data_IF_116530111141
#
_entry.id   IF_116530111141
#
_cell.length_a   1.000
_cell.length_b   1.000
_cell.length_c   1.000
_cell.angle_alpha   90.00
_cell.angle_beta   90.00
_cell.angle_gamma   90.00
#
_symmetry.space_group_name_H-M   'P 1'
#
loop_
_entity.id
_entity.type
_entity.pdbx_description
1 polymer ?
#
# COMPACT_ATOMS: atom_id res chain seq x y z
N UNK A 1 -25.53 16.43 -3.21
CA UNK A 1 -24.77 15.00 -2.81
C UNK A 1 -25.46 14.75 -1.08
N UNK A 2 -25.96 14.05 -0.92
CA UNK A 2 -26.36 13.60 0.51
C UNK A 2 -25.97 13.35 1.23
N UNK A 3 -25.62 14.25 2.10
CA UNK A 3 -24.68 13.94 3.40
C UNK A 3 -25.36 13.14 4.33
N UNK A 4 -24.87 12.05 4.39
CA UNK A 4 -25.43 10.94 5.37
C UNK A 4 -24.71 11.71 6.62
N UNK A 5 -25.65 12.21 7.57
CA UNK A 5 -24.72 12.13 9.12
C UNK A 5 -24.33 11.40 9.80
N UNK A 6 -23.39 11.11 9.82
CA UNK A 6 -22.59 10.32 10.80
C UNK A 6 -23.15 10.19 12.05
N UNK A 7 -23.40 9.27 13.08
CA UNK A 7 -24.13 9.23 14.07
C UNK A 7 -22.54 8.67 14.56
N UNK A 8 -22.12 9.30 16.00
CA UNK A 8 -21.28 8.70 17.16
C UNK A 8 -21.75 7.45 17.11
N UNK A 9 -23.02 6.64 17.15
CA UNK A 9 -23.46 5.35 17.88
C UNK A 9 -23.02 4.29 16.49
N UNK A 10 -22.43 5.26 15.60
CA UNK A 10 -21.94 4.19 14.55
C UNK A 10 -20.54 4.15 14.44
N UNK A 11 -19.39 4.15 15.87
CA UNK A 11 -18.51 4.14 15.96
C UNK A 11 -18.46 2.75 16.47
N UNK A 12 -17.37 2.47 16.26
CA UNK A 12 -16.50 1.12 16.61
C UNK A 12 -15.79 1.45 18.18
N UNK A 13 -16.36 1.27 18.96
CA UNK A 13 -15.57 1.91 20.74
C UNK A 13 -14.45 1.05 21.07
N UNK A 14 -14.29 -0.44 20.38
CA UNK A 14 -12.99 -0.58 20.78
C UNK A 14 -11.80 -0.56 19.61
N UNK A 15 -11.76 -0.16 18.27
CA UNK A 15 -11.27 1.10 18.00
C UNK A 15 -11.30 2.21 18.56
N UNK A 16 -11.79 3.32 18.51
CA UNK A 16 -11.66 4.61 19.12
C UNK A 16 -10.90 4.30 20.62
N UNK A 17 -11.12 3.59 21.50
CA UNK A 17 -10.56 3.25 22.49
C UNK A 17 -8.84 2.75 22.33
N UNK A 18 -8.60 2.10 21.22
CA UNK A 18 -7.23 1.94 20.98
C UNK A 18 -6.26 2.67 19.94
N UNK A 19 -7.36 3.78 19.38
CA UNK A 19 -6.43 5.01 18.72
C UNK A 19 -6.23 6.12 20.05
N UNK A 20 -7.19 6.04 21.16
CA UNK A 20 -7.00 7.36 21.86
C UNK A 20 -6.04 6.56 23.44
N UNK A 21 -5.93 5.55 23.47
CA UNK A 21 -4.64 5.07 23.90
C UNK A 21 -3.45 5.65 23.44
N UNK A 22 -3.22 4.93 21.65
CA UNK A 22 -2.47 5.77 21.67
C UNK A 22 -1.87 7.16 21.33
N UNK A 23 -2.98 7.98 21.54
CA UNK A 23 -2.55 9.17 21.03
C UNK A 23 -2.57 9.76 22.89
N UNK A 24 -2.73 9.14 23.33
CA UNK A 24 -2.89 10.39 25.06
C UNK A 24 -2.13 9.07 26.23
N UNK A 25 -2.41 7.53 25.83
CA UNK A 25 -1.35 6.90 27.16
C UNK A 25 0.57 6.95 26.58
N UNK A 26 0.80 7.22 27.82
CA UNK A 26 2.58 6.89 27.88
C UNK A 26 2.84 5.80 28.64
N UNK A 27 3.67 5.66 27.24
CA UNK A 27 4.49 4.01 27.21
C UNK A 27 5.27 4.00 28.36
N UNK A 28 5.15 2.81 29.06
CA UNK A 28 6.63 2.57 30.81
C UNK A 28 7.80 3.05 30.38
N UNK A 29 7.86 2.19 29.39
CA UNK A 29 9.72 2.16 28.46
C UNK A 29 10.24 3.43 28.32
N UNK A 30 8.89 4.58 27.23
CA UNK A 30 9.83 5.76 26.70
C UNK A 30 9.04 6.80 27.39
N UNK A 31 8.43 7.14 28.35
CA UNK A 31 7.42 7.91 29.29
C UNK A 31 6.68 9.03 27.64
N UNK A 32 6.58 8.47 26.65
CA UNK A 32 5.93 8.75 25.48
C UNK A 32 4.99 8.33 24.99
N UNK A 33 4.20 8.39 24.33
CA UNK A 33 2.65 8.10 23.55
C UNK A 33 3.05 7.94 22.32
N UNK A 34 1.82 6.43 21.86
CA UNK A 34 2.36 5.66 20.62
C UNK A 34 2.81 6.76 19.55
N UNK A 35 1.58 7.56 19.34
CA UNK A 35 2.05 8.75 18.18
C UNK A 35 3.11 9.78 18.68
N UNK A 36 3.16 10.33 19.70
CA UNK A 36 3.65 11.59 20.34
C UNK A 36 3.41 13.18 19.75
N UNK A 37 4.07 13.25 18.89
CA UNK A 37 2.87 14.81 18.33
C UNK A 37 1.91 14.45 17.68
N UNK A 38 1.08 15.50 17.04
CA UNK A 38 -0.16 15.38 16.20
C UNK A 38 0.10 15.31 14.90
N UNK A 39 1.38 15.59 14.30
CA UNK A 39 1.54 15.43 13.11
C UNK A 39 1.99 14.32 12.49
N UNK A 40 2.16 13.17 13.92
CA UNK A 40 1.93 11.87 13.40
C UNK A 40 0.96 10.58 13.18
N UNK A 41 -0.75 11.92 13.52
CA UNK A 41 -1.68 11.35 13.14
C UNK A 41 -1.69 10.86 11.49
N UNK A 42 -1.05 11.89 10.45
CA UNK A 42 -1.13 11.35 8.72
C UNK A 42 -0.30 9.71 9.27
N UNK A 43 0.64 9.68 9.38
CA UNK A 43 1.07 8.25 9.94
C UNK A 43 0.79 7.52 10.07
N UNK A 44 -0.32 7.31 11.03
CA UNK A 44 -1.02 6.68 11.73
C UNK A 44 -2.37 6.04 10.85
N UNK A 45 -2.73 7.26 9.98
CA UNK A 45 -3.92 6.87 8.93
C UNK A 45 -3.41 5.83 8.03
N UNK A 46 -2.18 6.10 7.80
CA UNK A 46 -1.41 4.59 6.50
C UNK A 46 -0.87 4.05 7.53
N UNK A 47 -1.24 3.56 9.06
CA UNK A 47 -0.60 2.56 9.32
C UNK A 47 -1.89 1.69 9.68
N UNK A 48 -3.15 2.14 9.72
CA UNK A 48 -4.50 1.82 10.22
C UNK A 48 -4.87 1.10 9.00
N UNK A 49 -4.64 1.74 8.12
CA UNK A 49 -5.22 1.28 6.65
C UNK A 49 -4.23 -0.30 6.16
N UNK A 50 -3.24 -0.61 6.31
CA UNK A 50 -2.55 -1.21 6.46
C UNK A 50 -2.47 -2.22 7.26
N UNK A 51 -3.13 -3.84 7.04
CA UNK A 51 -3.03 -4.60 7.95
C UNK A 51 -1.99 -5.21 8.86
N UNK A 52 -0.61 -5.29 7.72
CA UNK A 52 0.65 -5.58 7.96
C UNK A 52 1.56 -4.34 8.98
N UNK A 53 1.02 -3.40 8.98
CA UNK A 53 1.91 -2.09 9.74
C UNK A 53 0.74 -2.01 10.97
N UNK A 54 -0.48 -2.27 10.85
CA UNK A 54 -1.39 -2.37 12.22
C UNK A 54 -0.98 -3.34 13.45
N UNK A 55 -0.68 -4.16 12.53
CA UNK A 55 -0.32 -5.65 13.51
C UNK A 55 0.95 -5.29 14.29
N UNK A 56 1.87 -4.59 13.07
CA UNK A 56 3.44 -4.24 13.72
C UNK A 56 3.27 -3.14 14.49
N UNK A 57 2.51 -1.89 14.46
CA UNK A 57 1.93 -1.06 15.72
C UNK A 57 1.63 -1.59 16.70
N UNK A 58 0.89 -2.63 16.49
CA UNK A 58 -0.16 -3.28 17.78
C UNK A 58 0.70 -4.18 18.44
N UNK A 59 1.85 -5.10 18.00
CA UNK A 59 2.83 -5.71 18.97
C UNK A 59 4.24 -4.94 19.26
N UNK A 60 4.90 -3.65 18.39
CA UNK A 60 5.73 -3.14 19.17
C UNK A 60 5.87 -1.77 19.02
N UNK A 61 4.32 -1.42 19.30
CA UNK A 61 3.99 0.47 19.97
C UNK A 61 5.33 1.21 19.23
N UNK A 62 5.79 0.83 18.35
CA UNK A 62 6.77 1.87 17.35
C UNK A 62 5.97 2.36 16.17
N UNK A 63 5.89 3.42 16.46
CA UNK A 63 5.52 4.59 14.92
C UNK A 63 5.98 4.32 13.74
N UNK A 64 7.40 4.83 13.77
CA UNK A 64 8.25 4.90 13.04
C UNK A 64 8.63 3.82 11.73
N UNK A 65 8.91 2.23 12.67
CA UNK A 65 8.84 0.83 12.14
C UNK A 65 7.31 0.56 11.41
N UNK A 66 6.62 0.80 11.92
CA UNK A 66 5.03 0.14 11.52
C UNK A 66 4.73 0.40 10.51
N UNK A 67 5.20 2.47 10.62
CA UNK A 67 5.05 3.24 8.96
C UNK A 67 6.32 3.07 7.77
N UNK A 68 6.71 2.47 8.13
CA UNK A 68 7.65 1.70 6.83
C UNK A 68 7.42 0.17 6.64
N UNK A 69 6.80 0.21 6.60
CA UNK A 69 5.88 -1.17 6.53
C UNK A 69 5.07 -0.72 5.34
N UNK A 70 3.99 0.29 5.57
CA UNK A 70 3.09 0.91 4.68
C UNK A 70 3.89 0.97 3.39
N UNK A 71 4.61 1.43 3.44
CA UNK A 71 5.87 1.70 2.02
C UNK A 71 6.35 0.57 1.47
N UNK A 72 6.85 -0.32 2.55
CA UNK A 72 7.51 -1.57 1.60
C UNK A 72 6.42 -1.96 0.56
N UNK A 73 5.47 -2.70 0.51
CA UNK A 73 4.17 -3.25 -0.51
C UNK A 73 4.41 -2.32 -1.87
N UNK A 74 4.46 -0.72 -1.73
CA UNK A 74 4.16 -0.16 -2.88
C UNK A 74 5.38 0.30 -3.58
N UNK A 75 6.60 0.38 -2.42
CA UNK A 75 8.23 -0.06 -3.10
C UNK A 75 8.34 -0.95 -3.96
N UNK A 76 8.36 -2.22 -3.19
CA UNK A 76 8.68 -3.37 -4.36
C UNK A 76 6.93 -3.65 -5.14
N UNK A 77 6.24 -3.12 -5.62
CA UNK A 77 5.25 -3.04 -6.68
C UNK A 77 5.98 -1.97 -8.05
N UNK A 78 6.80 -0.57 -7.09
CA UNK A 78 6.86 -0.28 -8.40
C UNK A 78 8.33 -0.55 -8.83
N UNK A 79 9.39 -0.99 -7.64
CA UNK A 79 10.49 -2.32 -8.23
C UNK A 79 10.26 -3.08 -9.60
N UNK A 80 9.24 -3.81 -9.16
CA UNK A 80 8.79 -4.53 -9.85
C UNK A 80 8.02 -4.13 -11.72
N UNK A 81 7.22 -3.08 -11.56
CA UNK A 81 7.29 -2.45 -12.89
C UNK A 81 8.49 -2.33 -13.60
N UNK A 82 9.42 -1.37 -12.59
CA UNK A 82 10.75 -1.10 -13.58
C UNK A 82 11.33 -2.23 -13.84
N UNK A 83 11.44 -3.41 -13.08
CA UNK A 83 12.75 -4.47 -13.61
C UNK A 83 11.46 -5.14 -14.96
N UNK A 84 10.36 -5.20 -14.76
CA UNK A 84 9.36 -5.67 -15.95
C UNK A 84 9.99 -4.78 -17.44
N UNK A 85 9.50 -3.86 -17.12
CA UNK A 85 10.23 -2.64 -18.22
C UNK A 85 11.20 -2.79 -18.36
N UNK A 86 12.09 -2.40 -17.88
CA UNK A 86 13.42 -2.75 -18.75
C UNK A 86 13.96 -4.22 -19.27
N UNK A 87 13.04 -5.18 -18.75
CA UNK A 87 13.33 -6.53 -19.48
C UNK A 87 12.63 -6.49 -20.59
N UNK A 88 11.64 -6.33 -21.03
CA UNK A 88 10.81 -5.97 -22.12
C UNK A 88 11.38 -4.93 -23.28
N UNK A 89 12.06 -3.71 -22.64
CA UNK A 89 13.13 -2.82 -23.55
C UNK A 89 14.10 -3.81 -24.24
N UNK A 90 14.69 -4.75 -23.52
CA UNK A 90 15.92 -5.97 -23.70
C UNK A 90 15.61 -6.72 -24.93
N UNK A 91 14.22 -7.50 -24.56
CA UNK A 91 13.63 -8.33 -25.79
C UNK A 91 13.34 -7.83 -26.83
N UNK A 92 12.80 -6.35 -26.45
CA UNK A 92 12.41 -5.88 -28.25
C UNK A 92 13.92 -5.51 -28.93
N UNK A 93 14.73 -4.86 -28.05
CA UNK A 93 15.91 -5.09 -28.99
C UNK A 93 16.56 -6.44 -29.71
N UNK A 94 15.98 -7.31 -28.87
CA UNK A 94 16.37 -8.51 -29.73
C UNK A 94 15.47 -9.18 -31.02
N UNK A 95 14.62 -8.09 -30.59
CA UNK A 95 13.85 -9.05 -32.12
C UNK A 95 14.24 -8.89 -33.60
N UNK A 96 14.83 -7.71 -33.78
CA UNK A 96 15.59 -8.32 -35.42
C UNK A 96 16.57 -9.42 -35.62
N UNK A 97 17.28 -10.21 -34.05
CA UNK A 97 18.43 -10.67 -34.63
C UNK A 97 17.83 -12.13 -34.16
N UNK A 98 16.76 -12.47 -34.08
CA UNK A 98 16.11 -13.97 -33.67
C UNK A 98 14.59 -14.28 -34.58
N UNK A 99 14.45 -15.62 -35.21
CA UNK A 99 13.01 -15.69 -35.72
C UNK A 99 12.26 -16.16 -34.93
N UNK A 100 11.36 -14.97 -34.55
CA UNK A 100 9.89 -15.22 -33.63
C UNK A 100 9.73 -16.81 -34.20
N UNK A 101 9.07 -17.56 -33.26
CA UNK A 101 8.18 -18.12 -33.46
C UNK A 101 6.74 -18.22 -32.63
N UNK A 102 5.85 -19.13 -33.06
CA UNK A 102 4.22 -19.19 -32.66
C UNK A 102 4.65 -19.04 -31.06
N UNK A 103 5.03 -20.17 -30.31
CA UNK A 103 5.28 -19.48 -29.17
C UNK A 103 5.66 -18.30 -28.42
N UNK A 104 6.63 -17.79 -29.19
CA UNK A 104 6.87 -16.08 -28.60
C UNK A 104 6.17 -15.13 -28.83
N UNK A 105 5.14 -15.33 -29.61
CA UNK A 105 3.93 -14.68 -29.60
C UNK A 105 2.78 -14.88 -29.13
N UNK A 106 2.49 -16.06 -28.69
CA UNK A 106 1.37 -16.26 -27.22
C UNK A 106 1.92 -15.96 -26.70
N UNK A 107 3.26 -16.08 -26.40
CA UNK A 107 3.64 -15.21 -24.58
C UNK A 107 3.94 -13.93 -24.61
N UNK A 108 4.11 -13.17 -25.94
CA UNK A 108 3.90 -11.70 -25.95
C UNK A 108 2.52 -11.39 -25.72
N UNK A 109 1.74 -12.20 -26.63
CA UNK A 109 -0.34 -11.90 -26.40
C UNK A 109 -0.61 -12.11 -24.87
N UNK A 110 -0.12 -13.38 -24.01
CA UNK A 110 -0.14 -13.66 -22.87
C UNK A 110 -0.10 -12.27 -21.65
N UNK A 111 1.07 -11.44 -22.49
CA UNK A 111 1.74 -10.55 -21.69
C UNK A 111 1.00 -8.94 -21.37
N UNK A 112 0.61 -9.12 -23.08
CA UNK A 112 0.08 -7.83 -23.09
C UNK A 112 -1.80 -7.74 -22.31
N UNK A 113 -1.89 -9.25 -22.28
CA UNK A 113 -3.23 -9.11 -21.60
C UNK A 113 -3.14 -8.82 -20.22
N UNK A 114 -2.10 -9.31 -19.29
CA UNK A 114 -1.41 -8.88 -18.02
C UNK A 114 -1.56 -7.64 -17.76
N UNK A 115 -0.71 -6.92 -18.65
CA UNK A 115 -0.55 -5.84 -18.98
C UNK A 115 -2.22 -4.75 -18.67
N UNK A 116 -2.82 -5.38 -19.48
CA UNK A 116 -4.36 -4.50 -19.78
C UNK A 116 -4.92 -4.84 -18.58
N UNK A 117 -4.72 -5.92 -17.77
CA UNK A 117 -5.81 -6.27 -16.51
C UNK A 117 -5.36 -5.39 -15.45
N UNK A 118 -4.01 -5.40 -15.67
CA UNK A 118 -3.44 -4.50 -14.44
C UNK A 118 -2.93 -3.56 -14.45
N UNK A 119 -3.50 -2.43 -15.51
CA UNK A 119 -3.61 -0.83 -15.55
C UNK A 119 -5.37 -0.55 -15.59
N UNK A 120 -6.04 -1.62 -15.73
CA UNK A 120 -7.99 -1.40 -15.28
C UNK A 120 -7.74 -1.59 -13.80
N UNK A 121 -7.24 -2.59 -12.67
CA UNK A 121 -6.99 -2.31 -11.28
C UNK A 121 -6.63 -1.05 -11.42
N UNK A 122 -5.20 -1.01 -11.32
CA UNK A 122 -5.07 0.13 -10.58
C UNK A 122 -5.36 2.06 -11.24
N UNK A 123 -6.18 1.77 -12.41
CA UNK A 123 -7.19 2.80 -12.49
C UNK A 123 -8.12 3.67 -11.43
N UNK A 124 -8.61 1.82 -11.24
CA UNK A 124 -9.83 1.83 -10.40
C UNK A 124 -9.33 1.98 -9.18
N UNK A 125 -8.27 1.81 -8.89
CA UNK A 125 -7.69 2.51 -6.99
C UNK A 125 -7.21 3.72 -7.23
N UNK A 126 -7.26 4.29 -8.79
CA UNK A 126 -6.49 6.09 -8.41
C UNK A 126 -7.70 6.46 -7.92
N UNK A 127 -9.42 6.14 -8.99
CA UNK A 127 -10.22 6.90 -8.50
C UNK A 127 -10.64 6.62 -7.14
N UNK A 128 -10.03 5.77 -6.62
CA UNK A 128 -11.02 5.43 -5.27
C UNK A 128 -10.31 6.39 -4.01
N UNK A 129 -9.07 7.04 -4.85
CA UNK A 129 -8.11 7.88 -3.62
C UNK A 129 -8.40 9.33 -3.65
N UNK A 130 -9.06 9.67 -4.81
CA UNK A 130 -9.93 11.02 -5.02
C UNK A 130 -11.09 11.80 -4.79
#
# INVERSE_FOLDING_TARGET
MNSEKFRIQDVNQSHLEEVARWVFEKQLATGKTVIGESRNLRKLSEIVADKRSLAALRETKALESAFLLTKAPREAFTELLHQSKSLLLAAQGQLHLVKVTKSDEEVLREMADLLKAMRLVALQRMDELD
#
